data_IF_266571165999
#
_entry.id   IF_266571165999
#
_cell.length_a   1.000
_cell.length_b   1.000
_cell.length_c   1.000
_cell.angle_alpha   90.00
_cell.angle_beta   90.00
_cell.angle_gamma   90.00
#
_symmetry.space_group_name_H-M   'P 1'
#
loop_
_entity.id
_entity.type
_entity.pdbx_description
1 polymer ?
#
# COMPACT_ATOMS: atom_id res chain seq x y z
N UNK A 1 14.61 40.64 37.35
CA UNK A 1 14.96 39.34 37.78
C UNK A 1 13.46 38.95 37.98
N UNK A 2 12.77 38.26 36.39
CA UNK A 2 13.51 37.17 35.69
C UNK A 2 12.06 35.88 36.45
N UNK A 3 11.98 35.19 35.40
CA UNK A 3 10.48 34.32 35.96
C UNK A 3 9.58 34.43 34.60
N UNK A 4 10.17 34.36 33.41
CA UNK A 4 9.76 32.64 32.48
C UNK A 4 8.84 32.35 32.37
N UNK A 5 7.82 33.05 31.90
CA UNK A 5 7.02 32.29 31.02
C UNK A 5 7.37 31.25 30.07
N UNK A 6 7.34 30.07 30.47
CA UNK A 6 8.15 28.57 29.29
C UNK A 6 6.54 28.94 28.24
N UNK A 7 6.80 28.97 26.93
CA UNK A 7 6.18 29.18 25.70
C UNK A 7 6.26 27.43 25.50
N UNK A 8 5.26 26.66 26.06
CA UNK A 8 5.09 25.27 25.91
C UNK A 8 5.23 24.81 23.88
N UNK A 9 6.23 24.00 24.28
CA UNK A 9 6.98 23.29 22.78
C UNK A 9 6.19 23.34 21.76
N UNK A 10 5.78 23.71 21.09
CA UNK A 10 5.16 23.81 19.75
C UNK A 10 5.61 22.54 19.11
N UNK A 11 5.42 21.42 18.73
CA UNK A 11 6.44 20.69 18.09
C UNK A 11 5.25 21.11 16.67
N UNK A 12 6.59 21.23 15.45
CA UNK A 12 6.80 22.01 14.45
C UNK A 12 5.53 21.00 13.57
N UNK A 13 4.59 21.91 13.40
CA UNK A 13 3.05 21.28 12.78
C UNK A 13 3.18 21.02 11.19
N UNK A 14 4.88 20.97 10.42
CA UNK A 14 4.97 20.45 9.33
C UNK A 14 5.97 19.63 9.61
N UNK A 15 6.17 18.29 8.85
CA UNK A 15 7.07 18.12 8.51
C UNK A 15 7.47 18.24 6.77
N UNK A 16 8.17 19.25 6.53
CA UNK A 16 8.45 19.09 4.78
C UNK A 16 9.27 18.28 4.86
N UNK A 17 8.51 16.88 4.25
CA UNK A 17 9.19 16.32 3.68
C UNK A 17 9.50 16.71 1.82
N UNK A 18 10.79 17.40 2.11
CA UNK A 18 11.66 17.73 0.46
C UNK A 18 12.11 15.94 0.28
N UNK A 19 10.92 16.25 -1.00
CA UNK A 19 11.12 15.77 -2.76
C UNK A 19 11.55 14.40 -2.31
N UNK A 20 11.22 13.64 -1.54
CA UNK A 20 11.73 12.03 -1.99
C UNK A 20 10.06 11.65 -2.34
N UNK A 21 10.18 10.63 -3.60
CA UNK A 21 8.41 10.83 -3.89
C UNK A 21 7.62 10.02 -2.79
N UNK A 22 5.95 10.29 -2.97
CA UNK A 22 5.14 9.78 -2.24
C UNK A 22 5.62 8.52 -1.65
N UNK A 23 5.60 7.34 -2.47
CA UNK A 23 6.36 5.93 -2.35
C UNK A 23 8.09 6.13 -1.74
N UNK A 24 8.33 7.09 -1.64
CA UNK A 24 9.99 6.60 -0.30
C UNK A 24 9.57 7.07 0.82
N UNK A 25 8.13 8.46 0.76
CA UNK A 25 7.70 8.58 2.46
C UNK A 25 6.95 7.32 3.36
N UNK A 26 6.05 6.63 2.25
CA UNK A 26 4.93 5.61 2.72
C UNK A 26 6.50 4.24 3.22
N UNK A 27 7.29 3.89 2.28
CA UNK A 27 8.16 2.84 2.58
C UNK A 27 8.99 3.06 3.76
N UNK A 28 9.27 4.78 3.86
CA UNK A 28 10.42 4.86 5.47
C UNK A 28 9.35 4.68 6.59
N UNK A 29 7.80 5.01 6.08
CA UNK A 29 7.12 5.01 7.18
C UNK A 29 6.33 3.51 8.27
N UNK A 30 6.69 2.68 7.25
CA UNK A 30 6.76 1.48 7.13
C UNK A 30 7.62 1.05 7.57
N UNK A 31 9.13 1.16 7.39
CA UNK A 31 9.80 0.63 8.16
C UNK A 31 10.34 1.13 9.39
N UNK A 32 9.83 2.62 9.64
CA UNK A 32 9.68 3.36 11.40
C UNK A 32 8.31 2.41 11.84
N UNK A 33 7.66 2.06 11.41
CA UNK A 33 6.96 1.10 11.93
C UNK A 33 6.93 -0.31 12.26
N UNK A 34 7.87 -1.21 11.50
CA UNK A 34 8.39 -2.55 11.94
C UNK A 34 10.06 -2.23 13.08
N UNK A 35 10.33 -0.99 12.99
CA UNK A 35 11.76 -0.97 14.54
C UNK A 35 10.86 -0.23 15.00
N UNK A 36 9.95 0.32 15.27
CA UNK A 36 9.12 0.96 16.49
C UNK A 36 8.34 -0.07 17.15
N UNK A 37 7.93 -1.79 16.25
CA UNK A 37 7.34 -2.46 16.86
C UNK A 37 8.29 -3.63 17.55
N UNK A 38 9.62 -3.65 16.91
CA UNK A 38 10.89 -4.03 17.78
C UNK A 38 11.33 -3.74 19.32
N UNK A 39 11.51 -2.39 18.93
CA UNK A 39 11.67 -1.66 20.07
C UNK A 39 10.20 -1.77 21.51
N UNK A 40 9.00 -1.46 21.30
CA UNK A 40 8.26 -1.81 21.83
C UNK A 40 8.47 -3.27 22.53
N UNK A 41 8.42 -4.28 21.71
CA UNK A 41 9.01 -5.49 22.53
C UNK A 41 10.08 -5.51 23.57
N UNK A 42 10.93 -4.95 23.03
CA UNK A 42 12.04 -4.54 23.93
C UNK A 42 11.78 -3.82 25.05
N UNK A 43 11.15 -2.76 25.16
CA UNK A 43 10.73 -2.53 26.44
C UNK A 43 9.70 -2.81 27.19
N UNK A 44 8.47 -4.09 26.68
CA UNK A 44 7.61 -5.07 27.32
C UNK A 44 9.02 -6.19 28.20
N UNK A 45 9.58 -6.39 27.52
CA UNK A 45 10.46 -7.84 27.99
C UNK A 45 11.58 -6.86 29.24
N UNK A 46 12.04 -5.46 29.00
CA UNK A 46 12.58 -5.38 29.83
C UNK A 46 11.90 -4.78 31.56
N UNK A 47 10.55 -4.43 30.96
CA UNK A 47 9.82 -3.93 32.12
C UNK A 47 9.04 -5.27 32.72
N UNK A 48 8.80 -6.38 32.43
CA UNK A 48 8.84 -8.06 32.36
C UNK A 48 9.67 -7.97 33.48
N UNK A 49 11.31 -7.80 33.08
CA UNK A 49 12.48 -8.11 33.81
C UNK A 49 12.48 -7.02 35.12
N UNK A 50 12.21 -6.19 34.98
CA UNK A 50 12.33 -5.62 36.36
C UNK A 50 11.56 -5.56 36.95
N UNK A 51 10.01 -5.98 36.69
CA UNK A 51 9.04 -6.37 37.63
C UNK A 51 9.49 -7.62 38.26
N UNK A 52 10.31 -8.90 37.89
CA UNK A 52 11.04 -9.89 38.43
C UNK A 52 11.97 -10.01 39.43
N UNK A 53 12.27 -8.73 39.54
CA UNK A 53 13.32 -7.82 40.54
C UNK A 53 13.00 -7.27 41.87
N UNK A 54 11.56 -7.37 42.08
CA UNK A 54 10.56 -6.83 43.00
C UNK A 54 10.77 -7.68 44.11
N UNK A 55 10.43 -9.38 44.07
CA UNK A 55 10.15 -10.02 44.99
C UNK A 55 11.55 -10.50 45.25
N UNK A 56 11.76 -10.65 46.67
CA UNK A 56 12.77 -10.45 47.79
C UNK A 56 14.19 -9.87 47.21
N UNK A 57 13.61 -8.93 47.00
CA UNK A 57 15.31 -7.53 46.90
C UNK A 57 15.46 -6.86 48.20
N UNK A 58 16.54 -6.18 48.51
CA UNK A 58 16.69 -5.54 49.11
C UNK A 58 15.82 -3.95 48.96
N UNK A 59 15.69 -2.90 49.94
CA UNK A 59 14.81 -2.11 49.27
C UNK A 59 15.48 -1.04 48.37
N UNK A 60 16.71 -0.75 48.39
CA UNK A 60 17.63 0.12 47.45
C UNK A 60 17.62 -0.63 45.57
N UNK A 61 17.47 -2.28 45.56
CA UNK A 61 17.24 -2.57 44.57
C UNK A 61 15.79 -2.53 43.82
N UNK A 62 14.57 -3.19 44.95
CA UNK A 62 13.06 -2.77 44.49
C UNK A 62 12.63 -1.41 44.04
N UNK A 63 13.33 -0.08 44.43
CA UNK A 63 13.35 1.11 44.72
C UNK A 63 14.31 1.60 42.79
N UNK A 64 14.77 0.61 42.53
CA UNK A 64 15.77 0.96 41.17
C UNK A 64 14.47 -0.04 40.04
N UNK A 65 14.08 -1.31 40.43
CA UNK A 65 13.18 -1.88 39.40
C UNK A 65 12.05 -1.27 39.40
N UNK A 66 11.11 -0.23 40.31
CA UNK A 66 10.10 0.00 39.84
C UNK A 66 10.47 1.65 38.96
N UNK A 67 11.70 2.16 39.01
CA UNK A 67 11.85 2.89 38.57
C UNK A 67 12.09 2.78 37.07
N UNK A 68 12.87 1.61 36.93
CA UNK A 68 12.86 0.88 35.46
C UNK A 68 11.72 0.52 34.44
N UNK A 69 10.75 0.15 35.89
CA UNK A 69 9.18 -0.39 35.27
C UNK A 69 8.76 0.84 35.00
N UNK A 70 8.79 2.08 35.51
CA UNK A 70 8.17 3.51 35.04
C UNK A 70 8.61 3.42 33.77
N UNK A 71 9.92 4.05 33.82
CA UNK A 71 10.55 4.26 32.26
C UNK A 71 9.92 3.25 31.63
N UNK A 72 10.25 2.20 31.18
CA UNK A 72 9.99 1.14 30.38
C UNK A 72 8.05 1.50 30.44
N UNK A 73 7.31 1.38 31.10
CA UNK A 73 5.89 2.31 30.91
C UNK A 73 6.03 3.11 30.15
N UNK A 74 6.77 4.39 30.28
CA UNK A 74 6.53 5.34 29.49
C UNK A 74 7.09 5.96 28.07
N UNK A 75 8.21 4.64 28.06
CA UNK A 75 8.80 4.85 26.77
C UNK A 75 7.27 4.17 25.63
N UNK A 76 6.79 3.04 26.07
CA UNK A 76 5.69 2.08 25.96
C UNK A 76 4.67 2.65 24.92
N UNK A 77 4.48 3.51 26.23
CA UNK A 77 3.02 4.80 25.64
C UNK A 77 3.37 5.76 24.72
N UNK A 78 4.98 6.01 24.54
CA UNK A 78 5.40 7.17 23.89
C UNK A 78 5.55 6.45 22.15
N UNK A 79 5.88 5.13 22.25
CA UNK A 79 5.52 4.05 21.31
C UNK A 79 4.49 3.95 20.55
N UNK A 80 3.55 3.47 21.14
CA UNK A 80 2.16 3.30 20.92
C UNK A 80 1.82 4.71 20.35
N UNK A 81 1.72 5.79 20.85
CA UNK A 81 1.38 7.05 20.26
C UNK A 81 1.88 7.15 18.95
N UNK A 82 3.39 6.87 18.57
CA UNK A 82 4.30 7.36 17.60
C UNK A 82 3.58 6.40 16.66
N UNK A 83 3.24 5.26 17.10
CA UNK A 83 2.63 4.25 15.71
C UNK A 83 1.21 4.52 15.34
N UNK A 84 0.27 5.07 16.50
CA UNK A 84 -1.14 5.81 16.12
C UNK A 84 -0.82 6.90 15.14
N UNK A 85 0.05 7.96 15.00
CA UNK A 85 0.51 9.03 14.44
C UNK A 85 1.01 8.85 13.12
N UNK A 86 1.62 7.49 12.99
CA UNK A 86 2.54 6.81 11.48
C UNK A 86 1.07 6.15 10.70
N UNK A 87 0.02 5.64 11.51
CA UNK A 87 -1.14 5.21 11.23
C UNK A 87 -2.22 6.08 10.08
N UNK A 88 -2.33 7.09 10.98
CA UNK A 88 -2.87 8.40 10.72
C UNK A 88 -2.29 8.96 9.81
N UNK A 89 -0.98 9.10 9.30
CA UNK A 89 -0.17 9.67 7.86
C UNK A 89 -0.18 8.69 6.84
N UNK A 90 0.05 7.31 7.07
CA UNK A 90 -0.10 6.64 6.03
C UNK A 90 -1.84 6.21 5.52
N UNK A 91 -2.61 6.21 6.32
CA UNK A 91 -4.26 6.13 5.72
C UNK A 91 -4.41 7.54 4.88
N UNK A 92 -3.80 9.31 5.52
CA UNK A 92 -3.44 10.20 4.88
C UNK A 92 -3.02 10.13 3.30
N UNK A 93 -1.77 9.94 3.41
CA UNK A 93 -1.45 9.53 2.35
C UNK A 93 -2.17 8.51 0.84
N UNK A 94 -2.49 7.67 1.61
CA UNK A 94 -3.26 7.01 0.80
C UNK A 94 -4.65 7.53 -0.17
N UNK A 95 -5.48 8.26 0.98
CA UNK A 95 -6.23 9.12 0.29
C UNK A 95 -5.83 10.31 -0.55
N UNK A 96 -4.94 11.20 0.08
CA UNK A 96 -4.57 12.03 -1.16
C UNK A 96 -3.70 11.03 -2.67
N UNK A 97 -3.56 9.95 -2.51
CA UNK A 97 -3.01 9.46 -3.51
C UNK A 97 -4.58 8.97 -4.81
N UNK A 98 -5.23 8.68 -3.83
CA UNK A 98 -6.98 8.37 -4.59
C UNK A 98 -7.66 9.83 -4.99
N UNK A 99 -7.70 11.10 -4.13
CA UNK A 99 -8.19 12.44 -4.30
C UNK A 99 -7.30 12.87 -5.83
N UNK A 100 -5.76 12.72 -5.95
CA UNK A 100 -4.82 13.02 -6.86
C UNK A 100 -5.61 12.15 -8.35
N UNK A 101 -5.82 10.63 -8.08
CA UNK A 101 -6.25 10.11 -9.26
C UNK A 101 -7.45 10.73 -10.06
N UNK A 102 -8.18 10.83 -9.03
CA UNK A 102 -9.98 11.25 -9.50
C UNK A 102 -9.78 12.50 -10.13
N UNK A 103 -9.21 13.82 -9.29
CA UNK A 103 -8.75 14.84 -10.04
C UNK A 103 -7.99 14.48 -11.77
N UNK A 104 -7.26 13.90 -11.54
CA UNK A 104 -6.59 13.41 -13.21
C UNK A 104 -7.50 12.88 -13.87
N UNK A 105 -8.56 11.93 -13.88
CA UNK A 105 -9.69 11.64 -14.09
C UNK A 105 -10.79 12.68 -14.63
N UNK A 106 -11.11 13.68 -13.38
CA UNK A 106 -12.15 14.93 -13.99
C UNK A 106 -11.21 16.05 -14.68
N UNK A 107 -9.93 16.01 -14.92
CA UNK A 107 -9.42 16.62 -15.82
C UNK A 107 -9.02 16.45 -17.18
N UNK A 108 -9.30 15.17 -17.21
CA UNK A 108 -9.72 14.87 -18.78
C UNK A 108 -10.58 15.02 -19.67
N UNK A 109 -10.19 15.27 -20.71
CA UNK A 109 -11.08 15.55 -21.81
C UNK A 109 -11.90 14.47 -22.34
N UNK A 110 -13.48 14.56 -22.39
CA UNK A 110 -14.22 13.72 -22.24
C UNK A 110 -14.13 13.12 -23.97
N UNK A 111 -13.84 13.96 -24.93
CA UNK A 111 -13.27 13.55 -26.31
C UNK A 111 -12.64 12.60 -26.48
N UNK A 112 -11.26 13.13 -25.50
CA UNK A 112 -10.25 12.09 -26.14
C UNK A 112 -10.16 11.04 -25.17
N UNK A 113 -10.85 10.63 -24.39
CA UNK A 113 -11.44 9.08 -23.39
C UNK A 113 -12.31 9.10 -23.99
N UNK A 114 -13.29 9.48 -25.08
CA UNK A 114 -14.17 8.65 -25.82
C UNK A 114 -13.12 7.85 -26.97
N UNK A 115 -12.43 8.78 -27.73
CA UNK A 115 -11.23 8.36 -28.77
C UNK A 115 -10.68 6.99 -28.51
N UNK A 116 -10.38 6.69 -27.25
CA UNK A 116 -9.15 5.98 -27.22
C UNK A 116 -10.18 4.80 -26.76
N UNK A 117 -11.27 5.09 -26.18
CA UNK A 117 -12.18 3.33 -25.60
C UNK A 117 -12.71 2.97 -27.14
N UNK A 118 -13.00 3.80 -28.41
CA UNK A 118 -13.38 3.62 -29.79
C UNK A 118 -12.41 2.95 -30.27
N UNK A 119 -10.76 2.90 -30.04
CA UNK A 119 -9.62 2.80 -30.47
C UNK A 119 -9.58 1.50 -30.13
N UNK A 120 -9.92 1.18 -28.38
CA UNK A 120 -9.57 0.12 -28.07
C UNK A 120 -10.23 -0.88 -28.73
N UNK A 121 -11.48 -0.80 -28.52
CA UNK A 121 -12.83 -1.63 -28.96
C UNK A 121 -12.65 -2.09 -30.53
N UNK A 122 -11.99 -1.17 -31.70
CA UNK A 122 -11.74 -1.30 -32.73
C UNK A 122 -10.84 -2.49 -32.90
N UNK A 123 -9.77 -1.87 -32.38
CA UNK A 123 -8.78 -2.82 -31.88
C UNK A 123 -8.73 -4.41 -31.86
N UNK A 124 -9.33 -4.34 -30.60
CA UNK A 124 -10.07 -5.75 -30.14
C UNK A 124 -11.49 -6.63 -31.04
N UNK A 125 -12.09 -5.88 -32.16
CA UNK A 125 -13.07 -6.22 -32.78
C UNK A 125 -12.22 -6.86 -33.86
N UNK A 126 -11.03 -6.16 -34.59
CA UNK A 126 -10.30 -6.45 -35.70
C UNK A 126 -9.62 -7.73 -35.29
N UNK A 127 -8.82 -7.83 -34.03
CA UNK A 127 -8.34 -9.00 -34.01
C UNK A 127 -8.78 -10.39 -33.48
N UNK A 128 -10.32 -10.41 -33.13
CA UNK A 128 -11.12 -10.82 -33.38
C UNK A 128 -11.80 -11.58 -34.57
N UNK A 129 -12.45 -10.69 -35.28
CA UNK A 129 -12.53 -10.80 -36.97
C UNK A 129 -11.23 -11.42 -37.75
N UNK A 130 -10.22 -11.23 -37.56
CA UNK A 130 -9.48 -11.48 -38.03
C UNK A 130 -9.17 -13.15 -37.80
N UNK A 131 -8.88 -13.43 -36.49
CA UNK A 131 -8.96 -15.34 -36.03
C UNK A 131 -10.56 -16.06 -37.00
N UNK A 132 -11.23 -15.07 -36.70
CA UNK A 132 -12.70 -15.81 -37.02
C UNK A 132 -12.78 -15.89 -38.91
N UNK A 133 -12.27 -15.19 -39.52
CA UNK A 133 -12.04 -15.18 -41.05
C UNK A 133 -10.81 -16.26 -40.93
N UNK A 134 -10.01 -16.43 -40.60
CA UNK A 134 -8.45 -17.58 -40.56
C UNK A 134 -9.43 -18.85 -40.23
N UNK A 135 -10.21 -18.99 -39.40
CA UNK A 135 -11.23 -20.32 -39.07
C UNK A 135 -12.16 -20.62 -40.30
N UNK A 136 -12.30 -19.84 -40.81
CA UNK A 136 -13.61 -19.73 -41.95
C UNK A 136 -12.93 -20.38 -43.24
N UNK A 137 -11.81 -19.68 -43.42
CA UNK A 137 -10.89 -19.59 -44.59
C UNK A 137 -10.64 -21.22 -44.74
N UNK A 138 -9.89 -22.00 -43.39
CA UNK A 138 -9.29 -22.90 -43.19
C UNK A 138 -10.21 -23.79 -43.52
N UNK A 139 -11.73 -23.90 -43.00
CA UNK A 139 -12.77 -24.44 -42.85
C UNK A 139 -13.26 -24.84 -44.44
N UNK A 140 -13.13 -23.19 -45.36
CA UNK A 140 -13.66 -23.60 -46.84
C UNK A 140 -12.59 -24.21 -47.69
N UNK A 141 -11.20 -24.32 -47.49
CA UNK A 141 -10.23 -24.73 -47.75
C UNK A 141 -10.23 -26.65 -47.96
N UNK A 142 -10.86 -26.67 -46.78
CA UNK A 142 -10.92 -28.32 -46.42
C UNK A 142 -11.54 -28.44 -47.06
N UNK A 143 -13.13 -27.76 -47.26
CA UNK A 143 -13.93 -28.25 -48.21
C UNK A 143 -13.96 -28.41 -49.57
N UNK A 144 -13.29 -27.47 -49.96
CA UNK A 144 -12.50 -27.32 -51.87
C UNK A 144 -11.54 -28.43 -51.86
N UNK A 145 -10.57 -28.59 -51.23
CA UNK A 145 -9.80 -29.57 -51.25
C UNK A 145 -10.42 -31.25 -50.98
N UNK A 146 -11.07 -31.33 -49.77
CA UNK A 146 -12.09 -32.35 -49.83
C UNK A 146 -13.16 -33.19 -51.55
N UNK A 147 -12.78 -31.82 -52.28
CA UNK A 147 -14.23 -32.13 -53.40
C UNK A 147 -12.59 -32.68 -54.24
N UNK A 148 -11.56 -31.36 -54.49
CA UNK A 148 -10.81 -32.07 -55.20
C UNK A 148 -10.11 -34.18 -55.42
N UNK A 149 -10.03 -33.98 -54.35
CA UNK A 149 -9.76 -36.04 -53.78
C UNK A 149 -10.99 -36.68 -53.80
N UNK A 150 -12.14 -35.99 -54.68
CA UNK A 150 -13.02 -37.15 -55.43
C UNK A 150 -14.26 -37.72 -54.68
N UNK A 151 -14.64 -37.02 -53.60
CA UNK A 151 -15.38 -37.62 -52.84
C UNK A 151 -16.40 -36.60 -53.48
N UNK A 152 -17.60 -37.27 -54.78
CA UNK A 152 -18.78 -36.81 -55.36
C UNK A 152 -19.81 -36.32 -54.48
N UNK A 153 -20.52 -35.63 -54.77
CA UNK A 153 -21.63 -35.02 -53.97
C UNK A 153 -22.66 -36.17 -54.35
N UNK A 154 -23.35 -37.08 -52.87
CA UNK A 154 -24.58 -37.74 -52.73
C UNK A 154 -25.04 -38.09 -53.84
N UNK A 155 -25.38 -39.34 -54.19
CA UNK A 155 -26.61 -39.61 -55.40
C UNK A 155 -27.54 -38.98 -54.35
N UNK A 156 -28.43 -38.31 -55.20
CA UNK A 156 -29.75 -38.14 -55.32
C UNK A 156 -30.94 -39.27 -55.15
N UNK A 157 -31.68 -39.34 -54.25
CA UNK A 157 -32.97 -39.96 -54.39
C UNK A 157 -33.38 -40.50 -55.36
#
# INVERSE_FOLDING_TARGET
>A
MRGEDEPGEALPEVIEVKAAGAGDLERLLQEFTAEMRAQFDLFRRLRAGAESLIDGADEALAKQARADIKAATDAIALIVRTLEKIDALLRQLERDRLDAEERLIEARDPEILRGEVEALIAARVEAELAGRIELAVAARMAEVSGWAEGRGPPPSP
#
